data_IF_552031785871
#
_entry.id   IF_552031785871
#
_cell.length_a   1.000
_cell.length_b   1.000
_cell.length_c   1.000
_cell.angle_alpha   90.00
_cell.angle_beta   90.00
_cell.angle_gamma   90.00
#
_symmetry.space_group_name_H-M   'P 1'
#
loop_
_entity.id
_entity.type
_entity.pdbx_description
1 polymer ?
#
# COMPACT_ATOMS: atom_id res chain seq x y z
N UNK A 1 -18.18 -17.83 -6.41
CA UNK A 1 -19.25 -18.95 -7.26
C UNK A 1 -20.59 -18.51 -7.02
N UNK A 2 -21.49 -18.04 -6.48
CA UNK A 2 -22.69 -17.31 -6.28
C UNK A 2 -22.49 -16.15 -8.32
N UNK A 3 -22.05 -15.08 -8.09
CA UNK A 3 -21.97 -14.37 -8.61
C UNK A 3 -21.85 -15.23 -10.28
N UNK A 4 -20.91 -15.95 -10.18
CA UNK A 4 -20.19 -16.71 -11.81
C UNK A 4 -21.08 -17.57 -12.01
N UNK A 5 -21.74 -17.95 -10.79
CA UNK A 5 -22.86 -19.47 -11.18
C UNK A 5 -24.25 -19.30 -10.99
N UNK A 6 -24.81 -17.98 -10.49
CA UNK A 6 -26.12 -17.97 -10.12
C UNK A 6 -26.60 -16.29 -11.02
N UNK A 7 -25.88 -15.52 -10.51
CA UNK A 7 -26.97 -14.34 -10.76
C UNK A 7 -25.57 -12.81 -10.34
N UNK A 8 -25.30 -11.88 -11.16
CA UNK A 8 -24.46 -10.91 -10.34
C UNK A 8 -25.71 -10.18 -9.04
N UNK A 9 -26.69 -9.84 -9.92
CA UNK A 9 -27.97 -9.23 -9.06
C UNK A 9 -27.87 -10.38 -7.31
N UNK A 10 -28.36 -11.74 -7.91
CA UNK A 10 -27.89 -12.19 -6.43
C UNK A 10 -27.19 -12.21 -5.12
N UNK A 11 -25.44 -12.04 -6.03
CA UNK A 11 -24.70 -12.03 -5.04
C UNK A 11 -24.49 -10.50 -4.98
N UNK A 12 -24.92 -9.28 -5.44
CA UNK A 12 -24.80 -7.91 -5.03
C UNK A 12 -25.79 -7.97 -4.12
N UNK A 13 -26.72 -8.50 -3.67
CA UNK A 13 -28.28 -8.37 -3.11
C UNK A 13 -27.80 -8.88 -2.02
N UNK A 14 -27.38 -10.32 -1.92
CA UNK A 14 -26.62 -10.51 -0.19
C UNK A 14 -25.44 -9.20 0.41
N UNK A 15 -24.93 -9.21 -0.36
CA UNK A 15 -23.53 -8.28 0.00
C UNK A 15 -24.26 -6.57 0.67
N UNK A 16 -25.22 -6.58 -0.37
CA UNK A 16 -26.79 -5.22 0.01
C UNK A 16 -26.54 -5.40 1.65
N UNK A 17 -27.73 -6.99 2.01
CA UNK A 17 -28.37 -7.20 2.72
C UNK A 17 -27.26 -7.27 4.10
N UNK A 18 -26.02 -7.93 4.16
CA UNK A 18 -25.19 -8.58 5.10
C UNK A 18 -24.87 -6.56 5.46
N UNK A 19 -24.59 -5.73 4.37
CA UNK A 19 -24.03 -4.35 5.03
C UNK A 19 -25.04 -3.98 5.97
N UNK A 20 -26.41 -3.63 5.22
CA UNK A 20 -27.60 -3.19 6.20
C UNK A 20 -27.76 -3.53 7.43
N UNK A 21 -27.74 -4.81 7.68
CA UNK A 21 -27.79 -5.96 9.07
C UNK A 21 -26.69 -5.46 9.92
N UNK A 22 -25.00 -5.20 9.07
CA UNK A 22 -23.79 -4.88 10.27
C UNK A 22 -24.52 -3.57 10.41
N UNK A 23 -25.11 -2.30 9.51
CA UNK A 23 -25.04 -0.90 9.97
C UNK A 23 -26.38 -1.16 10.99
N UNK A 24 -26.97 -1.76 11.56
CA UNK A 24 -28.20 -1.84 12.26
C UNK A 24 -27.31 -2.35 13.35
N UNK A 25 -26.85 -3.11 13.29
CA UNK A 25 -26.08 -3.93 14.83
C UNK A 25 -25.12 -2.72 15.05
N UNK A 26 -24.40 -2.34 14.13
CA UNK A 26 -23.47 -0.93 14.64
C UNK A 26 -24.05 0.31 15.42
N UNK A 27 -25.65 0.40 14.55
CA UNK A 27 -26.56 1.71 15.21
C UNK A 27 -27.15 1.00 17.03
N UNK A 28 -27.29 0.02 16.74
CA UNK A 28 -27.75 -0.81 18.25
C UNK A 28 -26.77 -0.36 19.02
N UNK A 29 -25.44 -0.59 19.20
CA UNK A 29 -24.36 -0.56 19.64
C UNK A 29 -24.02 0.97 20.03
N UNK A 30 -24.85 1.76 19.75
CA UNK A 30 -23.73 3.17 19.79
C UNK A 30 -24.62 3.86 21.48
N UNK A 31 -25.50 3.26 21.75
CA UNK A 31 -25.37 3.22 23.49
C UNK A 31 -24.71 2.76 24.25
N UNK A 32 -23.76 1.82 24.00
CA UNK A 32 -22.77 1.41 24.48
C UNK A 32 -21.82 1.95 23.93
N UNK A 33 -20.90 2.45 22.97
CA UNK A 33 -20.00 3.20 22.65
C UNK A 33 -19.77 4.50 23.95
N UNK A 34 -18.09 4.50 24.28
CA UNK A 34 -17.75 5.50 24.87
C UNK A 34 -16.76 6.19 23.75
N UNK A 35 -17.41 7.35 23.50
CA UNK A 35 -16.75 8.49 22.92
C UNK A 35 -16.10 9.23 23.64
N UNK A 36 -14.60 8.67 22.79
CA UNK A 36 -13.61 9.90 23.28
C UNK A 36 -13.11 10.91 22.71
N UNK A 37 -13.59 12.01 23.63
CA UNK A 37 -13.80 13.10 22.54
C UNK A 37 -11.96 13.56 23.00
N UNK A 38 -11.26 13.24 21.57
CA UNK A 38 -10.07 14.07 21.38
C UNK A 38 -10.24 15.29 21.12
N UNK A 39 -9.20 15.82 22.28
CA UNK A 39 -9.01 17.29 22.29
C UNK A 39 -8.81 17.44 20.62
N UNK A 40 -9.51 18.91 19.77
CA UNK A 40 -9.41 19.29 19.25
C UNK A 40 -8.21 19.72 18.97
N UNK A 41 -6.79 18.95 18.67
CA UNK A 41 -5.88 19.52 17.99
C UNK A 41 -5.74 19.18 16.89
N UNK A 42 -5.24 20.45 16.44
CA UNK A 42 -4.78 20.68 14.28
C UNK A 42 -4.95 19.33 13.87
N UNK A 43 -5.28 18.84 12.98
CA UNK A 43 -4.97 17.78 12.13
C UNK A 43 -3.43 17.69 11.98
N UNK A 44 -2.53 16.14 12.26
CA UNK A 44 -1.20 16.75 11.67
C UNK A 44 -1.13 16.80 9.94
N UNK A 45 -1.96 16.46 8.96
CA UNK A 45 -2.23 16.75 7.94
C UNK A 45 -2.17 18.46 7.88
N UNK A 46 -3.25 19.35 8.16
CA UNK A 46 -3.45 20.76 8.07
C UNK A 46 -2.35 21.47 8.81
N UNK A 47 -1.83 21.32 9.57
CA UNK A 47 -0.15 21.47 10.37
C UNK A 47 1.05 20.98 9.30
N UNK A 48 0.90 19.91 8.82
CA UNK A 48 2.20 19.67 7.66
C UNK A 48 2.10 20.39 6.61
N UNK A 49 0.52 20.73 6.43
CA UNK A 49 0.14 21.49 4.97
C UNK A 49 0.38 22.87 4.82
N UNK A 50 0.24 23.35 6.63
CA UNK A 50 0.63 24.88 6.47
C UNK A 50 1.75 24.99 6.52
N UNK A 51 3.17 24.20 6.85
CA UNK A 51 4.38 23.98 6.50
C UNK A 51 4.66 24.21 5.11
N UNK A 52 4.12 23.89 4.24
CA UNK A 52 4.44 23.54 2.95
C UNK A 52 4.07 25.22 2.17
N UNK A 53 2.72 25.50 2.87
CA UNK A 53 1.94 26.48 1.83
C UNK A 53 2.97 27.85 2.94
N UNK A 54 3.11 28.11 4.36
CA UNK A 54 4.33 29.25 4.58
C UNK A 54 5.35 28.87 3.87
N UNK A 55 6.62 27.89 3.79
CA UNK A 55 7.61 27.59 2.39
C UNK A 55 7.69 28.10 1.67
N UNK A 56 6.61 27.94 0.57
CA UNK A 56 5.96 28.29 -0.67
C UNK A 56 5.86 29.90 -0.84
N UNK A 57 5.18 30.50 0.26
CA UNK A 57 4.98 31.75 0.31
C UNK A 57 6.02 32.73 0.34
N UNK A 58 7.17 32.20 1.32
CA UNK A 58 8.30 32.95 1.75
C UNK A 58 9.49 32.04 0.80
N UNK A 59 8.89 31.32 -0.62
CA UNK A 59 10.24 30.94 -1.24
C UNK A 59 11.02 31.92 -1.92
N UNK A 60 10.60 33.05 -2.15
CA UNK A 60 11.17 34.61 -2.82
C UNK A 60 11.34 35.41 -1.61
N UNK A 61 11.56 35.33 -0.24
CA UNK A 61 12.04 35.79 0.79
C UNK A 61 13.39 35.56 0.41
N UNK A 62 14.56 36.55 -0.13
CA UNK A 62 16.05 36.37 0.02
C UNK A 62 16.67 36.70 0.98
N UNK A 63 17.52 36.43 1.27
CA UNK A 63 18.56 35.82 2.59
C UNK A 63 18.96 37.43 2.36
N UNK A 64 18.53 38.92 3.02
CA UNK A 64 20.00 39.71 3.63
C UNK A 64 18.64 41.21 4.03
N UNK A 65 17.83 41.70 3.79
CA UNK A 65 17.70 42.72 3.71
C UNK A 65 16.97 43.26 4.47
N UNK A 66 16.28 42.49 5.56
CA UNK A 66 14.81 43.23 6.56
C UNK A 66 15.33 42.19 7.85
N UNK A 67 16.33 42.22 8.85
CA UNK A 67 16.32 41.07 10.31
C UNK A 67 16.83 42.27 10.98
N UNK A 68 15.80 42.67 12.33
CA UNK A 68 15.56 42.81 13.28
C UNK A 68 16.57 41.33 13.94
N UNK A 69 17.87 42.26 15.06
CA UNK A 69 18.31 41.06 16.53
C UNK A 69 17.69 40.24 16.86
N UNK A 70 16.57 40.22 16.77
CA UNK A 70 15.54 38.72 17.40
C UNK A 70 15.54 37.58 16.20
N UNK A 71 15.96 38.13 14.87
CA UNK A 71 15.46 37.14 13.81
C UNK A 71 16.68 36.43 13.00
N UNK A 72 18.17 36.38 13.75
CA UNK A 72 19.19 35.77 13.67
C UNK A 72 19.01 34.51 14.45
N UNK A 73 18.34 34.38 15.40
CA UNK A 73 18.35 32.94 15.91
C UNK A 73 17.19 32.23 15.26
N UNK A 74 16.64 32.40 14.76
CA UNK A 74 15.40 31.74 13.86
C UNK A 74 16.61 31.28 12.42
N UNK A 75 17.31 31.96 11.97
CA UNK A 75 18.01 31.58 10.34
C UNK A 75 19.50 30.90 10.75
N UNK A 76 19.76 31.12 12.00
CA UNK A 76 21.08 30.13 12.68
C UNK A 76 19.97 28.61 12.69
N UNK A 77 20.25 27.77 11.82
CA UNK A 77 19.04 26.35 12.21
C UNK A 77 20.48 25.52 13.31
N UNK A 78 19.80 25.03 14.31
CA UNK A 78 20.18 24.51 15.31
C UNK A 78 20.94 23.68 14.82
N UNK A 79 21.78 23.05 15.74
CA UNK A 79 23.35 22.27 15.60
C UNK A 79 22.93 21.38 15.30
N UNK A 80 21.56 20.03 15.91
CA UNK A 80 21.22 19.25 15.66
C UNK A 80 19.79 19.24 14.18
N UNK A 81 19.99 20.26 13.87
CA UNK A 81 18.51 20.66 12.64
C UNK A 81 19.14 19.55 11.45
N UNK A 82 18.39 18.94 10.67
CA UNK A 82 18.70 18.33 8.97
C UNK A 82 19.06 19.33 8.39
N UNK A 83 20.04 19.14 7.56
CA UNK A 83 20.60 19.69 6.14
C UNK A 83 19.64 19.45 5.19
N UNK A 84 18.64 18.32 4.84
CA UNK A 84 18.40 18.41 3.73
C UNK A 84 17.06 18.70 3.46
N UNK A 85 16.52 19.26 2.43
CA UNK A 85 14.89 20.33 2.67
C UNK A 85 14.91 21.67 3.50
N UNK A 86 16.33 22.66 3.15
CA UNK A 86 16.59 23.78 3.46
C UNK A 86 15.35 25.02 3.08
N UNK A 87 14.64 24.02 2.15
CA UNK A 87 13.75 25.33 1.83
C UNK A 87 12.43 25.17 2.15
N UNK A 88 12.38 24.04 3.22
CA UNK A 88 11.40 24.01 4.56
C UNK A 88 11.32 25.04 5.29
N UNK A 89 12.84 25.49 5.61
CA UNK A 89 13.22 26.66 6.98
C UNK A 89 12.26 27.90 6.72
N UNK A 90 12.20 27.86 5.54
CA UNK A 90 11.49 29.37 5.34
C UNK A 90 10.35 29.17 5.86
N UNK A 91 8.99 28.77 6.18
CA UNK A 91 8.36 28.52 6.92
C UNK A 91 8.41 29.53 8.34
N UNK A 92 9.79 28.95 8.53
CA UNK A 92 9.83 29.80 10.11
C UNK A 92 9.62 31.37 9.98
N UNK A 93 9.70 32.19 8.43
CA UNK A 93 9.78 33.29 8.41
C UNK A 93 8.62 33.91 8.61
N UNK A 94 8.00 35.12 9.58
CA UNK A 94 6.70 35.92 9.55
C UNK A 94 6.51 36.12 8.07
N UNK A 95 5.05 36.12 7.70
CA UNK A 95 4.55 36.39 6.10
C UNK A 95 4.65 37.68 5.87
N UNK A 96 5.21 38.24 4.75
CA UNK A 96 5.76 39.92 4.30
C UNK A 96 4.58 40.38 3.54
N UNK A 97 3.54 39.32 3.56
CA UNK A 97 2.05 39.62 2.89
C UNK A 97 0.79 39.49 3.82
N UNK A 98 1.00 38.94 5.05
CA UNK A 98 0.15 39.08 5.71
C UNK A 98 0.37 40.08 7.14
N UNK A 99 -0.40 41.31 7.39
CA UNK A 99 0.28 42.20 8.48
C UNK A 99 -0.54 41.95 9.62
N UNK A 100 -1.14 40.57 9.53
CA UNK A 100 -1.89 40.14 10.57
C UNK A 100 -2.21 38.82 11.00
N UNK A 101 -1.98 37.60 11.37
CA UNK A 101 -2.59 36.54 11.79
C UNK A 101 -2.09 35.25 11.38
N UNK A 102 -1.08 35.48 10.96
CA UNK A 102 0.13 34.42 10.15
C UNK A 102 0.97 33.81 11.25
N UNK A 103 0.11 33.03 12.29
CA UNK A 103 1.34 32.89 12.79
C UNK A 103 2.94 31.23 12.81
N UNK A 104 3.80 32.00 12.58
CA UNK A 104 4.75 31.39 11.84
C UNK A 104 5.02 29.97 12.61
N UNK A 105 4.91 29.02 11.91
CA UNK A 105 5.09 27.60 11.87
C UNK A 105 6.65 27.34 13.09
N UNK A 106 6.27 26.58 13.82
CA UNK A 106 7.29 25.84 14.79
C UNK A 106 8.59 25.05 14.41
N UNK A 107 9.39 25.23 14.81
CA UNK A 107 10.76 24.25 14.23
C UNK A 107 10.18 22.75 14.26
N UNK A 108 9.20 21.99 15.48
CA UNK A 108 9.16 20.65 15.49
C UNK A 108 8.18 20.78 14.58
N UNK A 109 7.40 21.35 13.50
CA UNK A 109 6.44 21.43 12.85
C UNK A 109 7.74 21.29 11.41
N UNK A 110 8.20 21.78 10.87
CA UNK A 110 9.31 21.71 10.12
C UNK A 110 9.91 20.71 10.14
N UNK A 111 10.42 20.35 11.01
CA UNK A 111 11.08 19.02 11.27
C UNK A 111 10.28 17.51 10.85
N UNK A 112 8.96 17.76 11.53
CA UNK A 112 8.00 16.84 11.17
C UNK A 112 7.80 16.60 9.60
N UNK A 113 7.20 18.11 8.86
CA UNK A 113 7.27 17.77 7.46
C UNK A 113 8.59 17.12 6.75
N UNK A 114 9.54 18.22 7.02
CA UNK A 114 10.84 17.14 6.61
C UNK A 114 11.00 15.88 6.69
N UNK A 115 10.57 15.48 7.73
CA UNK A 115 10.36 13.69 7.93
C UNK A 115 9.58 13.52 6.97
N UNK A 116 8.53 13.85 6.79
CA UNK A 116 7.53 13.00 5.74
C UNK A 116 7.94 13.17 4.36
N UNK A 117 8.65 14.80 3.84
CA UNK A 117 9.48 14.64 2.92
C UNK A 117 10.55 13.18 2.51
N UNK A 118 11.25 12.67 3.64
CA UNK A 118 11.79 11.72 3.75
C UNK A 118 11.35 10.28 3.23
N UNK A 119 9.95 10.70 3.83
CA UNK A 119 9.56 8.88 3.35
C UNK A 119 8.79 9.09 1.91
N UNK A 120 8.55 9.71 1.62
CA UNK A 120 7.88 10.56 0.26
C UNK A 120 8.91 9.41 -1.00
N UNK A 121 9.83 9.17 -1.42
CA UNK A 121 10.95 8.07 -2.06
C UNK A 121 10.78 6.69 -1.77
N UNK A 122 10.85 6.27 -0.35
CA UNK A 122 10.23 5.15 0.10
C UNK A 122 8.83 4.52 -0.21
N UNK A 123 7.88 5.72 -0.17
CA UNK A 123 6.47 5.34 -0.18
C UNK A 123 6.85 5.25 -2.39
N UNK A 124 7.13 5.95 -3.14
CA UNK A 124 6.96 5.98 -4.31
C UNK A 124 7.53 4.83 -4.86
N UNK A 125 8.59 4.12 -4.27
CA UNK A 125 9.32 2.74 -4.43
C UNK A 125 8.35 1.86 -4.52
N UNK A 126 7.13 1.66 -3.43
CA UNK A 126 6.18 0.85 -3.13
C UNK A 126 5.08 1.08 -4.03
N UNK A 127 5.01 1.98 -4.92
CA UNK A 127 4.14 1.93 -6.13
C UNK A 127 4.15 0.56 -6.97
N UNK A 128 5.74 0.20 -7.02
CA UNK A 128 5.75 -0.94 -7.86
C UNK A 128 4.48 -1.94 -7.16
N UNK A 129 5.19 -2.16 -6.30
CA UNK A 129 4.35 -3.23 -5.22
C UNK A 129 2.82 -3.58 -5.43
N UNK A 130 2.19 -1.79 -5.11
CA UNK A 130 0.79 -1.68 -5.43
C UNK A 130 0.45 -2.11 -6.75
N UNK A 131 1.45 -2.09 -8.33
CA UNK A 131 1.31 -2.27 -9.54
C UNK A 131 0.74 -3.79 -9.50
N UNK A 132 2.03 -4.65 -8.94
CA UNK A 132 1.52 -6.12 -8.48
C UNK A 132 0.69 -6.57 -8.34
N UNK A 133 0.19 -6.23 -7.20
CA UNK A 133 -0.84 -6.02 -6.11
C UNK A 133 -2.18 -6.25 -7.11
N UNK A 134 -2.58 -5.50 -7.78
CA UNK A 134 -3.39 -4.73 -8.72
C UNK A 134 -3.83 -6.43 -9.73
N UNK A 135 -2.82 -6.40 -10.14
CA UNK A 135 -2.92 -7.50 -11.16
C UNK A 135 -3.58 -9.06 -10.51
N UNK A 136 -3.49 -9.15 -9.23
CA UNK A 136 -3.96 -10.43 -8.80
C UNK A 136 -5.40 -10.68 -9.11
N UNK A 137 -6.19 -9.34 -8.62
CA UNK A 137 -7.36 -9.18 -8.98
C UNK A 137 -8.23 -8.99 -10.22
N UNK A 138 -7.15 -8.90 -10.98
CA UNK A 138 -7.36 -8.00 -12.90
C UNK A 138 -6.80 -9.60 -13.92
N UNK A 139 -5.57 -8.79 -13.99
CA UNK A 139 -5.11 -9.74 -15.37
C UNK A 139 -4.71 -11.29 -14.52
N UNK A 140 -4.52 -11.76 -13.41
CA UNK A 140 -4.31 -13.28 -13.06
C UNK A 140 -5.91 -13.99 -13.46
N UNK A 141 -7.15 -13.17 -12.91
CA UNK A 141 -8.07 -13.46 -13.32
C UNK A 141 -8.79 -14.22 -14.51
N UNK A 142 -8.24 -12.56 -15.41
CA UNK A 142 -8.50 -12.98 -16.57
C UNK A 142 -7.86 -14.35 -17.77
N UNK A 143 -6.45 -14.20 -17.28
CA UNK A 143 -5.81 -14.98 -17.59
C UNK A 143 -6.00 -17.01 -16.80
N UNK A 144 -6.89 -17.22 -15.67
CA UNK A 144 -7.40 -17.94 -15.08
C UNK A 144 -8.27 -18.45 -16.04
N UNK A 145 -9.18 -17.35 -16.57
CA UNK A 145 -10.72 -17.70 -17.01
C UNK A 145 -10.78 -18.49 -18.89
N UNK A 146 -9.63 -18.41 -19.08
CA UNK A 146 -9.22 -18.47 -19.72
C UNK A 146 -8.38 -20.17 -20.26
N UNK A 147 -8.34 -20.48 -19.22
CA UNK A 147 -7.18 -22.38 -18.32
C UNK A 147 -8.55 -23.02 -18.54
N UNK A 148 -7.84 -23.87 -18.47
CA UNK A 148 -8.96 -25.50 -18.44
C UNK A 148 -9.38 -25.37 -16.58
N UNK A 149 -10.51 -25.45 -16.39
CA UNK A 149 -10.94 -25.14 -14.56
C UNK A 149 -11.62 -26.09 -14.41
N UNK A 150 -11.49 -27.27 -14.91
CA UNK A 150 -12.45 -28.38 -14.30
C UNK A 150 -11.34 -28.94 -13.36
N UNK A 151 -12.37 -29.67 -12.22
CA UNK A 151 -11.60 -30.34 -11.04
C UNK A 151 -12.47 -31.61 -11.14
N UNK A 152 -12.29 -32.81 -11.82
CA UNK A 152 -12.57 -33.98 -11.71
C UNK A 152 -13.73 -33.93 -13.11
N UNK A 153 -14.88 -34.47 -12.93
CA UNK A 153 -15.50 -34.97 -14.41
C UNK A 153 -17.24 -33.70 -13.81
N UNK A 154 -17.18 -32.93 -13.11
CA UNK A 154 -18.46 -32.26 -12.50
C UNK A 154 -18.44 -30.75 -12.07
N UNK A 155 -17.11 -30.58 -11.54
CA UNK A 155 -16.70 -29.13 -10.91
C UNK A 155 -15.81 -28.14 -11.63
N UNK A 156 -16.47 -27.06 -12.02
CA UNK A 156 -15.38 -25.86 -12.72
C UNK A 156 -15.48 -25.06 -11.90
N UNK A 157 -14.27 -24.49 -11.14
CA UNK A 157 -13.92 -23.56 -10.34
C UNK A 157 -13.98 -22.28 -11.21
N UNK A 158 -14.69 -21.41 -10.64
CA UNK A 158 -14.40 -19.92 -10.94
C UNK A 158 -12.81 -19.47 -10.86
N UNK A 159 -12.83 -18.63 -11.51
CA UNK A 159 -11.41 -18.19 -12.21
C UNK A 159 -10.91 -17.21 -10.81
N UNK A 160 -11.53 -16.63 -10.29
CA UNK A 160 -11.60 -15.29 -9.20
C UNK A 160 -11.07 -16.25 -8.12
N UNK A 161 -11.61 -17.63 -7.88
CA UNK A 161 -11.52 -18.10 -6.47
C UNK A 161 -10.34 -18.32 -6.11
N UNK A 162 -9.27 -18.24 -7.28
CA UNK A 162 -7.70 -18.46 -6.74
C UNK A 162 -6.93 -17.33 -5.98
N UNK A 163 -7.79 -16.75 -6.36
CA UNK A 163 -7.12 -15.26 -4.95
C UNK A 163 -7.54 -15.84 -3.44
N UNK A 164 -8.44 -17.04 -3.26
CA UNK A 164 -8.48 -17.26 -1.83
C UNK A 164 -6.79 -17.97 -1.57
N UNK A 165 -6.29 -18.95 -2.75
CA UNK A 165 -4.96 -18.80 -2.42
C UNK A 165 -3.79 -18.14 -1.73
N UNK A 166 -3.78 -17.02 -1.83
CA UNK A 166 -3.49 -15.72 -1.67
C UNK A 166 -3.31 -16.01 -0.06
N UNK A 167 -4.67 -15.84 0.37
CA UNK A 167 -5.07 -15.85 1.82
C UNK A 167 -4.59 -16.84 2.68
N UNK A 168 -4.94 -18.44 1.96
CA UNK A 168 -4.06 -19.17 2.41
C UNK A 168 -2.67 -18.98 2.81
N UNK A 169 -1.82 -18.87 2.02
CA UNK A 169 -0.90 -18.63 1.83
C UNK A 169 -0.32 -17.61 3.03
N UNK A 170 -0.96 -16.69 3.16
CA UNK A 170 -0.87 -15.43 4.09
C UNK A 170 -0.86 -16.25 5.47
N UNK A 171 -2.11 -16.49 5.52
CA UNK A 171 -2.36 -17.41 7.21
C UNK A 171 -1.31 -18.52 7.32
N UNK A 172 -0.82 -19.12 6.78
CA UNK A 172 0.32 -19.93 7.11
C UNK A 172 1.74 -19.57 7.16
N UNK A 173 2.01 -18.79 6.31
CA UNK A 173 2.91 -17.60 6.28
C UNK A 173 3.64 -16.98 7.44
N UNK A 174 2.47 -16.18 8.02
CA UNK A 174 2.48 -15.52 9.33
C UNK A 174 2.84 -16.44 10.45
N UNK A 175 2.10 -17.34 10.62
CA UNK A 175 2.70 -17.56 12.20
C UNK A 175 4.78 -18.63 11.69
N UNK A 176 4.79 -18.86 10.97
CA UNK A 176 5.94 -19.31 10.30
C UNK A 176 6.77 -18.37 10.60
N UNK A 177 6.61 -16.90 9.69
CA UNK A 177 7.55 -15.82 9.89
C UNK A 177 7.48 -15.34 11.45
N UNK A 178 6.55 -14.98 12.21
CA UNK A 178 6.28 -14.74 13.53
C UNK A 178 7.48 -15.96 14.46
N UNK A 179 6.69 -17.19 14.68
CA UNK A 179 7.02 -18.14 15.35
C UNK A 179 8.71 -18.78 14.96
N UNK A 180 8.56 -19.01 13.61
CA UNK A 180 10.20 -19.56 13.62
C UNK A 180 11.43 -18.12 12.65
N UNK A 181 10.96 -17.70 11.81
CA UNK A 181 11.62 -16.50 11.49
C UNK A 181 12.31 -15.49 12.52
N UNK A 182 11.11 -14.92 12.95
CA UNK A 182 11.42 -13.18 13.63
C UNK A 182 12.35 -13.70 15.06
N UNK A 183 12.22 -15.30 15.67
CA UNK A 183 12.95 -15.57 16.41
C UNK A 183 14.30 -15.75 17.05
N UNK A 184 14.82 -16.59 15.13
CA UNK A 184 16.25 -17.03 14.14
C UNK A 184 16.83 -15.48 14.32
N UNK A 185 16.39 -14.50 13.68
CA UNK A 185 16.60 -13.57 13.58
C UNK A 185 16.92 -12.21 14.85
N UNK A 186 15.93 -12.62 16.01
CA UNK A 186 16.63 -11.75 16.54
C UNK A 186 17.60 -12.36 17.21
N UNK A 187 18.25 -13.04 17.53
CA UNK A 187 19.31 -14.13 17.60
C UNK A 187 20.25 -13.65 16.89
N UNK A 188 20.64 -13.55 15.62
CA UNK A 188 21.54 -13.39 14.86
C UNK A 188 21.46 -11.80 14.73
N UNK A 189 20.79 -10.91 14.82
CA UNK A 189 20.65 -9.37 14.43
C UNK A 189 20.74 -8.46 15.91
N UNK A 190 20.57 -9.33 17.10
CA UNK A 190 20.31 -8.08 18.45
C UNK A 190 18.86 -7.65 18.29
N UNK A 191 18.24 -7.54 17.11
CA UNK A 191 17.22 -6.19 17.55
C UNK A 191 15.64 -6.99 17.94
N UNK A 192 14.82 -6.43 18.62
CA UNK A 192 13.69 -7.03 18.90
C UNK A 192 12.28 -7.46 17.96
N UNK A 193 12.85 -6.72 16.66
CA UNK A 193 11.66 -7.30 15.78
C UNK A 193 12.48 -8.23 14.43
N UNK A 194 13.74 -8.67 14.86
CA UNK A 194 14.44 -9.63 14.40
C UNK A 194 14.99 -8.59 13.18
N UNK A 195 14.22 -8.29 12.17
CA UNK A 195 15.13 -7.38 10.87
C UNK A 195 13.74 -5.77 10.82
N UNK A 196 14.98 -5.29 10.00
CA UNK A 196 14.10 -3.91 10.31
C UNK A 196 13.13 -3.07 9.11
N UNK A 197 11.85 -2.81 9.52
CA UNK A 197 11.28 -2.70 8.41
C UNK A 197 11.14 -1.96 7.23
N UNK A 198 12.05 -1.56 7.17
CA UNK A 198 12.55 -1.29 6.08
C UNK A 198 13.27 -2.40 4.78
N UNK A 199 13.91 -3.34 5.31
CA UNK A 199 14.11 -4.48 4.91
C UNK A 199 12.96 -5.37 4.99
N UNK A 200 12.12 -5.82 5.76
CA UNK A 200 10.55 -6.02 5.49
C UNK A 200 10.44 -5.95 4.22
N UNK A 201 10.08 -4.31 3.45
CA UNK A 201 9.29 -3.62 2.64
C UNK A 201 10.14 -4.15 1.53
N UNK A 202 11.67 -4.12 1.39
CA UNK A 202 12.38 -4.51 0.30
C UNK A 202 12.29 -5.68 0.32
N UNK A 203 12.13 -6.63 0.99
CA UNK A 203 12.11 -8.06 0.76
C UNK A 203 10.65 -8.22 0.30
N UNK A 204 9.45 -8.07 0.36
CA UNK A 204 8.13 -7.91 -0.44
C UNK A 204 8.49 -7.09 -1.56
N UNK A 205 8.96 -6.09 -2.09
CA UNK A 205 9.37 -5.94 -2.95
C UNK A 205 9.95 -6.86 -4.40
N UNK A 206 11.05 -7.46 -3.48
CA UNK A 206 11.96 -8.43 -4.36
C UNK A 206 11.43 -9.93 -4.88
N UNK A 207 10.17 -10.18 -3.38
CA UNK A 207 9.29 -11.47 -3.84
C UNK A 207 8.29 -10.68 -4.86
N UNK A 208 8.07 -9.77 -5.15
CA UNK A 208 6.91 -9.40 -6.18
C UNK A 208 7.50 -9.36 -7.76
N UNK A 209 9.08 -9.31 -7.33
CA UNK A 209 9.56 -9.16 -8.94
C UNK A 209 9.55 -10.59 -9.40
N UNK A 210 9.78 -11.12 -8.55
CA UNK A 210 10.10 -13.05 -9.01
C UNK A 210 8.50 -13.23 -9.28
N UNK A 211 7.67 -12.72 -8.43
CA UNK A 211 6.38 -13.03 -9.11
C UNK A 211 5.79 -12.85 -10.23
N UNK A 212 6.04 -11.59 -10.80
CA UNK A 212 6.47 -11.07 -12.17
C UNK A 212 6.65 -12.00 -13.14
N UNK A 213 8.06 -12.15 -12.52
CA UNK A 213 8.94 -13.15 -13.61
C UNK A 213 8.39 -14.34 -13.73
N UNK A 214 7.56 -15.25 -12.97
CA UNK A 214 6.97 -16.93 -12.95
C UNK A 214 5.91 -16.41 -13.43
N UNK A 215 4.75 -15.25 -13.47
CA UNK A 215 3.42 -14.86 -13.86
C UNK A 215 3.87 -14.81 -15.66
N UNK A 216 4.77 -14.32 -15.93
CA UNK A 216 5.60 -14.04 -17.27
C UNK A 216 5.94 -15.32 -17.80
N UNK A 217 6.32 -16.17 -17.42
CA UNK A 217 6.89 -17.67 -17.66
C UNK A 217 6.05 -18.11 -17.78
N UNK A 218 4.66 -18.36 -17.14
CA UNK A 218 3.45 -19.16 -17.10
C UNK A 218 2.97 -18.73 -18.67
N UNK A 219 2.55 -16.92 -18.77
CA UNK A 219 2.10 -17.03 -19.42
C UNK A 219 2.68 -16.97 -20.77
N UNK A 220 4.07 -17.12 -20.95
CA UNK A 220 5.01 -17.63 -22.28
C UNK A 220 4.51 -19.09 -22.31
N UNK A 221 4.14 -20.06 -21.49
CA UNK A 221 4.12 -21.15 -21.94
C UNK A 221 2.26 -21.27 -22.12
N UNK A 222 1.53 -20.44 -21.74
CA UNK A 222 0.22 -20.45 -21.85
C UNK A 222 0.10 -20.14 -23.42
N UNK A 223 0.86 -18.80 -24.15
CA UNK A 223 1.11 -18.67 -25.31
C UNK A 223 1.20 -19.46 -26.07
N UNK A 224 1.87 -20.40 -25.95
CA UNK A 224 2.91 -21.63 -26.68
C UNK A 224 1.64 -22.97 -26.85
N UNK A 225 0.87 -23.26 -25.50
CA UNK A 225 0.16 -23.93 -25.68
C UNK A 225 -0.97 -23.51 -26.91
N UNK A 226 -2.00 -21.96 -27.21
CA UNK A 226 -2.68 -21.90 -27.74
C UNK A 226 -2.13 -22.35 -29.28
N UNK A 227 -0.59 -21.51 -29.35
CA UNK A 227 0.16 -21.53 -30.67
C UNK A 227 -0.10 -22.97 -31.45
N UNK A 228 0.51 -23.84 -30.41
CA UNK A 228 0.16 -25.61 -30.76
C UNK A 228 -0.79 -26.48 -30.92
N UNK A 229 -1.98 -25.68 -30.69
CA UNK A 229 -3.44 -26.23 -30.47
C UNK A 229 -4.12 -24.91 -31.89
N UNK A 230 -3.31 -24.17 -32.37
CA UNK A 230 -4.11 -23.16 -33.14
C UNK A 230 -5.14 -22.44 -32.44
N UNK A 231 -4.93 -21.91 -31.60
CA UNK A 231 -6.12 -21.15 -30.76
C UNK A 231 -5.77 -19.81 -30.61
N UNK A 232 -4.76 -19.11 -31.13
CA UNK A 232 -4.07 -17.74 -31.10
C UNK A 232 -5.47 -16.88 -31.36
N UNK A 233 -5.93 -17.22 -32.21
CA UNK A 233 -6.76 -15.85 -33.29
C UNK A 233 -8.51 -16.56 -32.63
N UNK A 234 -8.41 -17.37 -31.74
CA UNK A 234 -9.95 -17.80 -30.89
C UNK A 234 -10.42 -16.85 -29.90
N UNK A 235 -10.66 -16.12 -29.68
CA UNK A 235 -11.40 -15.35 -28.27
C UNK A 235 -12.66 -16.31 -27.71
N UNK A 236 -12.05 -16.19 -26.54
CA UNK A 236 -12.99 -17.02 -25.57
C UNK A 236 -12.68 -18.81 -25.77
N UNK A 237 -11.89 -19.41 -26.77
CA UNK A 237 -11.40 -20.66 -26.72
C UNK A 237 -10.93 -21.15 -25.36
N UNK A 238 -11.34 -21.69 -24.67
CA UNK A 238 -10.48 -22.53 -23.40
C UNK A 238 -9.14 -23.40 -24.01
N UNK A 239 -8.28 -23.07 -23.39
CA UNK A 239 -6.80 -23.42 -23.75
C UNK A 239 -6.50 -24.87 -23.04
N UNK A 240 -6.03 -26.07 -23.64
CA UNK A 240 -6.19 -27.17 -22.77
C UNK A 240 -4.70 -26.98 -21.74
N UNK A 241 -4.41 -26.30 -20.65
CA UNK A 241 -3.59 -26.05 -19.62
C UNK A 241 -4.39 -26.10 -18.22
N UNK A 242 -3.87 -26.47 -17.74
CA UNK A 242 -4.87 -26.53 -16.37
C UNK A 242 -3.91 -25.46 -15.42
N UNK A 243 -5.50 -25.05 -15.26
CA UNK A 243 -5.67 -23.80 -13.74
C UNK A 243 -4.50 -23.42 -13.01
N UNK A 244 -4.19 -25.05 -12.23
CA UNK A 244 -3.44 -25.07 -11.24
C UNK A 244 -1.93 -24.56 -11.64
N UNK A 245 -1.68 -24.68 -12.79
CA UNK A 245 0.04 -23.73 -13.25
C UNK A 245 -0.11 -22.48 -13.10
N UNK A 246 -1.15 -22.17 -12.41
CA UNK A 246 -1.24 -20.56 -11.67
C UNK A 246 -1.20 -19.99 -10.32
N UNK A 247 -0.92 -21.36 -9.58
CA UNK A 247 -0.57 -21.54 -7.97
C UNK A 247 0.63 -20.85 -7.84
N UNK A 248 1.70 -21.03 -8.46
CA UNK A 248 3.01 -20.32 -7.97
C UNK A 248 3.06 -18.39 -7.68
N UNK A 249 2.32 -18.29 -8.75
CA UNK A 249 2.18 -16.64 -8.78
C UNK A 249 1.41 -16.79 -7.90
N UNK A 250 0.14 -16.91 -7.60
CA UNK A 250 -0.19 -16.79 -6.05
C UNK A 250 0.11 -16.72 -5.03
N UNK A 251 0.63 -17.99 -4.78
CA UNK A 251 1.72 -18.45 -3.41
C UNK A 251 2.51 -17.35 -3.22
N UNK A 252 3.69 -16.71 -4.18
CA UNK A 252 4.62 -15.46 -4.08
C UNK A 252 3.78 -14.34 -4.30
N UNK A 253 2.75 -14.06 -4.81
CA UNK A 253 2.11 -12.68 -4.28
C UNK A 253 1.30 -12.67 -2.43
N UNK A 254 1.04 -14.09 -2.23
CA UNK A 254 0.90 -13.77 -0.78
C UNK A 254 2.09 -13.78 0.11
N UNK A 255 3.04 -14.66 -0.19
CA UNK A 255 4.22 -14.71 0.29
C UNK A 255 5.18 -13.08 0.53
N UNK A 256 4.66 -12.26 -0.72
CA UNK A 256 5.52 -11.15 -0.46
C UNK A 256 4.29 -9.85 0.20
N UNK A 257 3.27 -10.07 0.22
CA UNK A 257 1.93 -9.38 1.57
C UNK A 257 2.31 -9.89 2.53
N UNK A 258 2.72 -11.41 2.97
CA UNK A 258 2.85 -12.04 4.83
C UNK A 258 3.96 -10.90 5.40
#
# INVERSE_FOLDING_TARGET
YVQDNLSWVVGFGILCILMVVALVIFLCGTTSYRYIVKDEGQSPFKRISGVFVAAARNWRANDWSVLDDKEEAYLNPPPNGSQQFRFLDKALLPSPISKGNGRPCSIDEVEEAKSVLRLVPIWATSLIFAIVFSQQGTFFTRQGATLDRSIGPSFVVPAASLQCFIYVCIIVFIPIYDGAFVPVARVMTGKPAGISMLQRIGIGLFISIVCIGVAALIERKRLKAALEHGLIDLPNVTIPMSIWWLLPQYALSGMAES
#
